data_IF_819823701543
#
_entry.id   IF_819823701543
#
_cell.length_a   1.000
_cell.length_b   1.000
_cell.length_c   1.000
_cell.angle_alpha   90.00
_cell.angle_beta   90.00
_cell.angle_gamma   90.00
#
_symmetry.space_group_name_H-M   'P 1'
#
loop_
_entity.id
_entity.type
_entity.pdbx_description
1 polymer ?
#
# COMPACT_ATOMS: atom_id res chain seq x y z
N UNK A 1 -8.31 2.25 -6.97
CA UNK A 1 -9.43 3.70 -7.28
C UNK A 1 -10.53 3.30 -7.87
N UNK A 2 -11.70 3.87 -6.71
CA UNK A 2 -12.96 3.07 -7.44
C UNK A 2 -14.23 4.50 -6.84
N UNK A 3 -15.18 3.16 -7.00
CA UNK A 3 -16.46 4.43 -6.21
C UNK A 3 -15.99 5.03 -4.82
N UNK A 4 -15.32 4.10 -3.89
CA UNK A 4 -14.92 4.56 -2.17
C UNK A 4 -14.49 5.80 -2.14
N UNK A 5 -13.61 6.01 -3.04
CA UNK A 5 -12.73 7.23 -3.56
C UNK A 5 -13.65 8.41 -3.80
N UNK A 6 -14.79 8.18 -4.65
CA UNK A 6 -15.76 9.35 -5.06
C UNK A 6 -16.55 9.61 -3.67
N UNK A 7 -16.86 8.27 -2.73
CA UNK A 7 -18.22 8.34 -1.78
C UNK A 7 -17.16 9.35 -0.50
N UNK A 8 -15.63 9.24 -0.27
CA UNK A 8 -15.09 9.31 0.26
C UNK A 8 -15.23 11.12 0.64
N UNK A 9 -14.58 11.45 -0.88
CA UNK A 9 -14.66 12.91 -1.28
C UNK A 9 -16.06 13.74 -1.18
N UNK A 10 -17.19 12.88 -1.53
CA UNK A 10 -18.58 13.36 -1.09
C UNK A 10 -19.00 13.87 0.36
N UNK A 11 -18.00 12.79 1.60
CA UNK A 11 -18.63 12.72 2.68
C UNK A 11 -17.65 14.35 3.46
N UNK A 12 -16.68 14.34 2.47
CA UNK A 12 -15.65 15.61 2.84
C UNK A 12 -16.68 17.02 2.76
N UNK A 13 -16.89 17.04 1.01
CA UNK A 13 -17.78 17.79 0.63
C UNK A 13 -19.02 18.37 1.82
N UNK A 14 -19.71 17.37 2.12
CA UNK A 14 -21.02 17.25 2.80
C UNK A 14 -20.89 18.28 4.29
N UNK A 15 -19.65 17.52 4.89
CA UNK A 15 -19.17 18.34 6.13
C UNK A 15 -18.46 19.35 6.02
N UNK A 16 -18.41 20.26 4.97
CA UNK A 16 -17.88 21.49 5.02
C UNK A 16 -16.15 21.33 5.16
N UNK A 17 -15.80 20.38 5.13
CA UNK A 17 -14.41 20.40 5.29
C UNK A 17 -13.43 20.76 3.95
N UNK A 18 -13.11 21.47 3.86
CA UNK A 18 -12.46 22.37 2.50
C UNK A 18 -10.89 21.83 2.20
N UNK A 19 -10.56 22.12 3.91
CA UNK A 19 -9.12 22.01 3.38
C UNK A 19 -9.21 19.91 2.90
N UNK A 20 -9.51 19.40 4.34
CA UNK A 20 -9.54 18.14 3.95
C UNK A 20 -9.67 17.42 2.52
N UNK A 21 -10.81 18.56 2.05
CA UNK A 21 -11.28 17.47 0.51
C UNK A 21 -10.61 18.06 -0.31
N UNK A 22 -9.41 19.61 -0.60
CA UNK A 22 -8.49 19.83 -1.27
C UNK A 22 -7.33 19.09 -1.07
N UNK A 23 -6.82 18.66 0.17
CA UNK A 23 -6.00 17.91 0.29
C UNK A 23 -6.48 16.25 -0.54
N UNK A 24 -7.64 15.79 -0.14
CA UNK A 24 -7.67 14.72 -0.63
C UNK A 24 -7.95 14.54 -2.34
N UNK A 25 -8.06 15.50 -2.76
CA UNK A 25 -8.31 15.82 -4.53
C UNK A 25 -6.61 15.58 -4.74
N UNK A 26 -5.80 16.49 -3.85
CA UNK A 26 -4.10 16.57 -4.29
C UNK A 26 -3.66 15.21 -4.31
N UNK A 27 -3.81 14.15 -3.24
CA UNK A 27 -3.40 13.28 -3.37
C UNK A 27 -4.16 12.11 -4.02
N UNK A 28 -4.99 12.18 -4.40
CA UNK A 28 -5.84 11.09 -5.38
C UNK A 28 -5.64 11.46 -6.93
N UNK A 29 -5.21 13.04 -7.43
CA UNK A 29 -4.60 13.08 -8.52
C UNK A 29 -3.29 13.07 -8.98
N UNK A 30 -2.54 12.83 -7.30
CA UNK A 30 -0.92 12.10 -7.11
C UNK A 30 -1.09 11.03 -7.87
N UNK A 31 -2.04 10.07 -7.21
CA UNK A 31 -2.10 8.54 -6.87
C UNK A 31 -2.54 8.11 -8.61
N UNK A 32 -3.32 8.49 -9.46
CA UNK A 32 -3.63 8.50 -10.49
C UNK A 32 -2.11 9.00 -11.59
N UNK A 33 -1.93 9.80 -11.49
CA UNK A 33 -0.67 9.87 -12.09
C UNK A 33 0.61 9.39 -11.90
N UNK A 34 0.82 8.66 -10.77
CA UNK A 34 1.87 7.89 -10.67
C UNK A 34 1.54 6.54 -11.16
N UNK A 35 0.14 6.00 -11.21
CA UNK A 35 -0.50 4.63 -11.28
C UNK A 35 -0.04 4.98 -12.81
N UNK A 36 -0.62 5.85 -13.37
CA UNK A 36 -0.51 6.23 -15.18
C UNK A 36 0.70 6.28 -15.80
N UNK A 37 1.58 6.77 -15.04
CA UNK A 37 3.22 7.13 -15.79
C UNK A 37 4.06 5.66 -15.34
N UNK A 38 3.18 4.84 -14.33
CA UNK A 38 4.45 3.53 -14.35
C UNK A 38 3.84 2.48 -14.22
N UNK A 39 2.11 1.81 -14.76
CA UNK A 39 1.59 1.08 -15.01
C UNK A 39 2.25 0.09 -16.56
N UNK A 40 2.94 0.77 -17.24
CA UNK A 40 3.30 0.19 -18.56
C UNK A 40 4.74 0.06 -17.77
N UNK A 41 5.79 0.94 -17.07
CA UNK A 41 6.92 1.30 -16.88
C UNK A 41 7.97 -0.53 -16.37
N UNK A 42 8.65 -1.14 -17.36
CA UNK A 42 9.64 -2.43 -16.73
C UNK A 42 10.69 -1.55 -16.42
N UNK A 43 11.05 -0.63 -16.01
CA UNK A 43 12.37 -0.24 -15.53
C UNK A 43 12.06 -0.30 -14.28
N UNK A 44 13.05 0.00 -12.84
CA UNK A 44 13.36 0.23 -11.48
C UNK A 44 12.62 1.84 -11.20
N UNK A 45 12.21 1.79 -10.01
CA UNK A 45 12.29 3.23 -9.16
C UNK A 45 13.05 3.63 -8.15
N UNK A 46 13.07 4.30 -7.59
CA UNK A 46 13.92 4.29 -6.37
C UNK A 46 12.73 4.83 -4.98
N UNK A 47 13.44 3.85 -4.58
CA UNK A 47 12.41 3.41 -3.02
C UNK A 47 11.91 4.93 -2.46
N UNK A 48 12.70 6.05 -2.66
CA UNK A 48 11.84 7.40 -2.11
C UNK A 48 10.41 7.69 -3.11
N UNK A 49 10.56 7.19 -3.87
CA UNK A 49 9.57 7.67 -4.96
C UNK A 49 8.44 6.50 -4.54
N UNK A 50 8.33 5.30 -4.47
CA UNK A 50 7.65 4.33 -4.24
C UNK A 50 6.47 4.72 -2.69
N UNK A 51 7.48 5.16 -1.57
CA UNK A 51 7.35 5.38 -0.45
C UNK A 51 6.27 6.89 -0.61
N UNK A 52 6.69 7.82 -1.47
CA UNK A 52 5.35 8.81 -1.70
C UNK A 52 4.20 8.62 -2.07
N UNK A 53 4.53 7.70 -2.74
CA UNK A 53 3.52 7.38 -3.77
C UNK A 53 2.11 6.20 -2.46
N UNK A 54 3.33 5.92 -1.91
CA UNK A 54 2.37 4.58 -0.83
C UNK A 54 2.14 5.34 0.34
N UNK A 55 2.45 6.87 0.95
CA UNK A 55 1.75 7.53 1.50
C UNK A 55 0.94 8.02 1.38
N UNK A 56 0.62 8.78 -0.28
CA UNK A 56 -0.68 9.37 -0.62
C UNK A 56 -1.75 8.14 -0.87
N UNK A 57 -1.14 7.12 -1.12
CA UNK A 57 -2.11 5.78 -1.28
C UNK A 57 -2.83 5.75 -0.46
N UNK A 58 -2.12 5.41 1.40
CA UNK A 58 -2.64 5.27 2.70
C UNK A 58 -3.20 6.88 3.34
N UNK A 59 -3.05 7.65 3.16
CA UNK A 59 -3.74 8.86 2.99
C UNK A 59 -5.72 8.57 2.45
N UNK A 60 -5.49 8.09 1.61
CA UNK A 60 -6.99 7.97 0.85
C UNK A 60 -7.29 6.92 1.64
N UNK A 61 -6.94 5.99 2.44
CA UNK A 61 -7.56 4.62 2.99
C UNK A 61 -7.78 5.53 4.50
N UNK A 62 -7.04 6.25 5.00
CA UNK A 62 -6.99 6.92 6.09
C UNK A 62 -8.15 7.86 6.49
N UNK A 63 -8.60 8.95 5.52
CA UNK A 63 -10.07 9.21 5.61
C UNK A 63 -10.92 8.29 5.32
N UNK A 64 -10.92 7.30 4.76
CA UNK A 64 -11.97 6.30 4.29
C UNK A 64 -12.30 6.21 5.75
N UNK A 65 -11.34 5.32 6.97
CA UNK A 65 -11.60 4.77 8.25
C UNK A 65 -10.99 5.06 9.25
N UNK A 66 -10.75 6.80 9.02
CA UNK A 66 -10.21 7.41 10.00
C UNK A 66 -9.67 6.29 10.96
N UNK A 67 -9.73 6.88 12.19
CA UNK A 67 -8.96 5.84 13.86
C UNK A 67 -8.81 4.45 13.32
N UNK A 68 -9.75 4.00 13.06
CA UNK A 68 -10.03 2.69 12.83
C UNK A 68 -8.87 1.96 12.14
N UNK A 69 -7.73 2.88 11.26
CA UNK A 69 -6.81 2.62 10.88
C UNK A 69 -5.04 3.07 10.88
N UNK A 70 -4.30 2.34 10.83
CA UNK A 70 -2.99 3.05 11.08
C UNK A 70 -1.83 3.20 9.69
N UNK A 71 -1.15 4.09 9.66
CA UNK A 71 -0.15 3.49 8.45
C UNK A 71 0.79 3.89 9.54
N UNK A 72 1.91 2.91 9.45
CA UNK A 72 3.15 3.32 9.86
C UNK A 72 4.23 2.86 8.98
N UNK A 73 5.24 4.44 8.59
CA UNK A 73 6.44 4.26 7.59
C UNK A 73 7.66 4.19 8.77
N UNK A 74 8.51 3.47 8.64
CA UNK A 74 9.65 3.20 9.09
C UNK A 74 10.97 3.00 8.53
N UNK A 75 11.27 4.03 7.50
CA UNK A 75 12.09 3.38 6.35
C UNK A 75 13.55 3.85 6.99
N UNK A 76 14.31 3.32 6.68
CA UNK A 76 15.81 3.60 7.10
C UNK A 76 16.76 4.54 5.87
N UNK A 77 17.51 5.77 5.63
CA UNK A 77 17.40 6.53 4.81
C UNK A 77 18.64 6.01 4.17
N UNK A 78 19.36 4.74 4.22
CA UNK A 78 20.44 4.58 3.52
C UNK A 78 19.41 3.31 2.56
N UNK A 79 18.35 3.34 2.61
CA UNK A 79 17.48 2.45 1.44
C UNK A 79 16.52 3.50 0.96
N UNK A 80 16.81 4.70 1.03
CA UNK A 80 15.63 5.57 -0.07
C UNK A 80 16.29 5.63 -1.37
N UNK A 81 17.91 5.66 -1.73
CA UNK A 81 18.03 5.37 -3.35
C UNK A 81 18.06 4.17 -3.86
N UNK A 82 17.73 2.93 -3.09
CA UNK A 82 18.12 1.35 -4.03
C UNK A 82 16.65 1.48 -4.54
N UNK A 83 16.45 0.37 -5.49
CA UNK A 83 15.37 0.36 -6.60
C UNK A 83 14.98 -1.09 -5.90
N UNK A 84 13.15 -0.94 -6.69
CA UNK A 84 11.97 -1.77 -7.21
C UNK A 84 11.39 -1.71 -7.96
N UNK A 85 10.77 -2.52 -8.60
CA UNK A 85 9.51 -2.43 -9.59
C UNK A 85 8.87 -1.28 -9.36
N UNK A 86 8.43 -0.61 -9.57
CA UNK A 86 7.17 0.65 -9.60
C UNK A 86 5.83 -0.39 -9.21
N UNK A 87 5.03 0.30 -8.76
CA UNK A 87 3.81 0.21 -7.91
C UNK A 87 4.13 -1.32 -7.15
N UNK A 88 4.77 -1.56 -6.67
CA UNK A 88 4.85 -2.67 -5.69
C UNK A 88 4.21 -2.57 -4.18
N UNK A 89 4.15 -1.45 -3.91
CA UNK A 89 3.18 -1.51 -2.51
C UNK A 89 1.57 -1.07 -2.84
N UNK A 90 1.69 -0.86 -3.76
CA UNK A 90 -0.05 -0.47 -4.21
C UNK A 90 -1.10 -2.17 -4.00
N UNK A 91 -0.66 -3.08 -4.75
CA UNK A 91 -1.36 -3.82 -4.47
C UNK A 91 -0.72 -4.91 -2.74
N UNK A 92 0.14 -4.60 -2.21
CA UNK A 92 0.10 -4.93 -0.90
C UNK A 92 -1.01 -4.16 0.40
N UNK A 93 -0.84 -2.87 0.04
CA UNK A 93 -1.40 -2.10 0.77
C UNK A 93 -3.38 -2.33 0.46
N UNK A 94 -3.37 -2.74 -0.85
CA UNK A 94 -4.97 -2.62 -1.37
C UNK A 94 -5.30 -4.11 -0.51
N UNK A 95 -4.38 -5.44 -0.41
CA UNK A 95 -4.62 -6.37 -0.18
C UNK A 95 -4.94 -6.57 1.08
N UNK A 96 -4.35 -5.73 1.59
CA UNK A 96 -4.18 -6.02 3.40
C UNK A 96 -5.69 -5.46 4.12
N UNK A 97 -5.75 -3.64 3.37
CA UNK A 97 -6.87 -3.76 3.21
C UNK A 97 -8.47 -4.10 3.10
N UNK A 98 -8.50 -5.21 1.81
CA UNK A 98 -9.18 -5.82 1.28
C UNK A 98 -9.73 -7.19 1.83
N UNK A 99 -9.02 -7.63 2.98
CA UNK A 99 -9.01 -9.26 3.34
C UNK A 99 -9.33 -9.14 5.04
N UNK A 100 -8.89 -7.64 5.72
CA UNK A 100 -9.16 -7.74 6.95
C UNK A 100 -10.47 -6.98 7.25
N UNK A 101 -11.02 -6.94 8.32
CA UNK A 101 -12.25 -6.66 8.92
C UNK A 101 -11.91 -5.35 9.36
N UNK A 102 -11.90 -4.15 8.80
CA UNK A 102 -11.52 -2.97 9.86
C UNK A 102 -12.55 -2.21 10.46
N UNK A 103 -12.84 -2.62 11.95
CA UNK A 103 -13.45 -1.98 12.85
C UNK A 103 -13.08 -1.29 14.02
N UNK A 104 -13.79 -0.31 14.85
CA UNK A 104 -13.62 0.33 15.99
C UNK A 104 -13.43 -0.44 17.33
N UNK A 105 -13.27 -1.85 17.13
CA UNK A 105 -12.87 -2.70 18.59
C UNK A 105 -11.69 -2.88 18.56
N UNK A 106 -10.42 -3.13 17.65
CA UNK A 106 -9.35 -2.86 17.42
C UNK A 106 -8.40 -2.47 16.31
N UNK A 107 -7.75 -1.42 16.48
CA UNK A 107 -6.40 -0.73 15.32
C UNK A 107 -6.18 -1.85 14.55
N UNK A 108 -6.52 -1.62 13.27
CA UNK A 108 -5.89 -2.58 12.20
C UNK A 108 -4.64 -1.88 11.96
N UNK A 109 -3.69 -2.14 11.83
CA UNK A 109 -2.21 -1.64 11.15
C UNK A 109 -1.70 -1.82 10.47
N UNK A 110 -1.11 -1.04 9.49
CA UNK A 110 0.01 -1.69 8.28
C UNK A 110 1.28 -0.43 8.42
N UNK A 111 2.28 -1.60 8.97
CA UNK A 111 3.63 -1.06 9.12
C UNK A 111 4.69 -1.59 7.55
N UNK A 112 5.14 -0.30 6.96
CA UNK A 112 5.97 -0.74 6.64
C UNK A 112 7.56 -0.07 6.63
N UNK A 113 7.89 -0.86 6.54
CA UNK A 113 9.45 -0.23 6.71
C UNK A 113 10.88 -1.05 6.65
N UNK A 114 12.12 -1.20 6.69
CA UNK A 114 13.25 -1.44 5.57
C UNK A 114 13.84 -2.24 6.90
N UNK A 115 14.25 -3.48 6.27
CA UNK A 115 14.97 -4.71 6.93
C UNK A 115 15.76 -5.21 6.61
N UNK A 116 17.09 -5.24 6.68
CA UNK A 116 18.10 -5.93 5.47
C UNK A 116 18.37 -6.18 4.28
N UNK A 117 18.01 -5.34 3.55
CA UNK A 117 17.99 -4.98 2.57
C UNK A 117 16.60 -5.62 1.31
N UNK A 118 15.65 -5.23 2.51
CA UNK A 118 14.63 -5.97 1.95
C UNK A 118 13.36 -4.35 2.71
N UNK A 119 11.98 -4.01 2.06
CA UNK A 119 11.47 -3.22 2.28
C UNK A 119 10.03 -4.56 2.43
N UNK A 120 9.36 -4.55 3.76
CA UNK A 120 8.61 -4.86 4.60
C UNK A 120 7.25 -4.28 4.60
N UNK A 121 6.61 -4.92 3.90
CA UNK A 121 4.84 -4.61 4.59
C UNK A 121 4.48 -5.97 5.01
N UNK A 122 3.89 -5.08 6.86
CA UNK A 122 3.49 -6.12 8.11
C UNK A 122 1.54 -5.61 7.97
N UNK A 123 0.74 -6.43 8.43
CA UNK A 123 -0.59 -6.42 8.94
C UNK A 123 -0.47 -6.89 9.79
N UNK A 124 -1.70 -6.62 10.93
CA UNK A 124 -2.11 -7.42 11.96
C UNK A 124 -3.58 -8.12 11.47
N UNK A 125 -4.01 -9.23 11.91
CA UNK A 125 -5.09 -9.77 10.65
C UNK A 125 -6.65 -10.29 11.68
N UNK A 126 -7.09 -9.63 10.87
CA UNK A 126 -8.59 -9.69 11.63
C UNK A 126 -9.59 -10.73 10.39
N UNK A 127 -9.93 -11.43 10.37
CA UNK A 127 -10.72 -12.29 9.76
C UNK A 127 -11.83 -11.75 9.79
N UNK A 128 -12.56 -11.75 8.17
CA UNK A 128 -13.82 -11.79 7.80
C UNK A 128 -14.39 -12.38 8.51
N UNK A 129 -15.71 -12.21 8.62
CA UNK A 129 -16.94 -13.21 8.69
C UNK A 129 -17.35 -14.31 7.33
N UNK A 130 -17.13 -13.28 6.54
CA UNK A 130 -17.42 -13.80 4.53
C UNK A 130 -16.17 -13.35 4.29
N UNK A 131 -15.23 -14.51 4.04
CA UNK A 131 -13.70 -14.30 3.27
C UNK A 131 -14.07 -13.67 1.89
N UNK A 132 -13.58 -12.20 1.67
CA UNK A 132 -14.05 -11.89 0.40
C UNK A 132 -12.11 -12.73 -0.63
N UNK A 133 -13.12 -13.67 -1.25
CA UNK A 133 -12.30 -14.54 -2.05
C UNK A 133 -11.45 -13.53 -3.14
N UNK A 134 -10.47 -13.10 -2.56
CA UNK A 134 -9.31 -12.24 -3.74
C UNK A 134 -9.07 -13.54 -4.70
N UNK A 135 -8.71 -13.06 -5.76
CA UNK A 135 -8.64 -13.81 -6.93
C UNK A 135 -6.76 -14.49 -6.76
N UNK A 136 -6.13 -13.56 -5.95
CA UNK A 136 -4.93 -14.20 -5.71
C UNK A 136 -3.91 -14.09 -6.46
N UNK A 137 -4.32 -13.27 -7.62
CA UNK A 137 -3.90 -12.98 -9.07
C UNK A 137 -3.06 -11.40 -8.29
N UNK A 138 -3.30 -10.67 -7.45
CA UNK A 138 -2.46 -9.48 -7.05
C UNK A 138 -0.81 -9.72 -6.44
N UNK A 139 -1.29 -10.81 -5.39
CA UNK A 139 0.33 -11.29 -4.96
C UNK A 139 1.69 -12.30 -6.04
N UNK A 140 0.77 -12.96 -6.91
CA UNK A 140 0.96 -14.27 -7.84
C UNK A 140 2.20 -13.05 -8.96
N UNK A 141 1.41 -11.75 -9.58
CA UNK A 141 1.45 -11.09 -10.41
C UNK A 141 2.31 -10.21 -9.92
N UNK A 142 2.34 -10.03 -8.40
CA UNK A 142 4.19 -9.08 -7.96
C UNK A 142 4.90 -10.07 -7.73
N UNK A 143 5.03 -11.62 -7.68
CA UNK A 143 6.24 -12.32 -7.51
C UNK A 143 6.52 -12.38 -8.71
N UNK A 144 5.77 -12.72 -9.97
CA UNK A 144 5.90 -12.82 -11.16
C UNK A 144 6.87 -11.28 -11.87
N UNK A 145 6.64 -10.06 -10.97
CA UNK A 145 7.57 -8.77 -11.94
C UNK A 145 8.78 -9.01 -10.91
N UNK A 146 9.08 -9.81 -9.87
CA UNK A 146 10.19 -9.47 -9.45
C UNK A 146 10.79 -10.98 -9.54
N UNK A 147 10.24 -12.02 -10.11
CA UNK A 147 11.13 -12.92 -10.96
C UNK A 147 11.89 -12.19 -12.08
N UNK A 148 10.84 -12.22 -12.55
CA UNK A 148 11.33 -11.50 -14.39
C UNK A 148 12.35 -10.36 -14.40
N UNK A 149 12.15 -9.02 -12.81
CA UNK A 149 13.26 -8.01 -12.98
C UNK A 149 14.36 -8.34 -12.70
N UNK A 150 14.11 -9.14 -11.47
CA UNK A 150 15.80 -9.04 -10.29
C UNK A 150 16.29 -10.72 -10.57
N UNK A 151 14.96 -11.27 -11.06
CA UNK A 151 15.14 -13.06 -10.65
C UNK A 151 15.51 -13.24 -9.12
N UNK A 152 15.02 -12.59 -8.64
CA UNK A 152 14.38 -12.98 -7.05
C UNK A 152 12.99 -12.76 -6.58
N UNK A 153 12.96 -14.00 -5.75
CA UNK A 153 11.04 -14.04 -5.62
C UNK A 153 10.89 -12.52 -4.42
N UNK A 154 9.65 -13.00 -3.90
CA UNK A 154 9.54 -11.96 -2.92
C UNK A 154 8.97 -13.47 -1.55
N UNK A 155 8.86 -12.88 -0.51
CA UNK A 155 9.02 -13.59 0.75
C UNK A 155 7.53 -13.20 1.16
N UNK A 156 7.20 -13.82 1.85
CA UNK A 156 5.38 -14.19 2.58
C UNK A 156 5.65 -15.10 3.62
N UNK A 157 5.24 -14.49 4.31
CA UNK A 157 4.90 -14.76 5.99
C UNK A 157 3.67 -14.98 6.32
N UNK A 158 2.74 -15.94 6.62
CA UNK A 158 1.54 -16.03 6.90
C UNK A 158 1.42 -16.49 8.13
N UNK A 159 1.28 -16.05 9.14
CA UNK A 159 0.85 -16.74 10.68
C UNK A 159 -0.57 -16.33 11.13
N UNK A 160 -1.09 -16.85 12.43
CA UNK A 160 -2.09 -16.43 12.75
C UNK A 160 -2.28 -14.95 13.51
N UNK A 161 -1.12 -14.11 13.51
CA UNK A 161 -1.57 -13.08 14.20
C UNK A 161 -0.66 -11.65 13.37
N UNK A 162 -0.43 -12.28 12.03
CA UNK A 162 -0.08 -11.29 11.13
C UNK A 162 0.10 -11.85 9.66
N UNK A 163 0.28 -10.91 8.87
CA UNK A 163 0.60 -11.23 7.68
C UNK A 163 1.52 -10.18 6.84
N UNK A 164 2.68 -10.87 6.65
CA UNK A 164 4.25 -9.88 6.05
C UNK A 164 4.38 -10.52 4.54
N UNK A 165 4.70 -9.58 4.21
CA UNK A 165 5.24 -9.40 2.84
C UNK A 165 6.92 -8.66 2.68
N UNK A 166 7.78 -9.32 2.43
CA UNK A 166 9.27 -8.91 2.33
C UNK A 166 9.73 -9.07 0.72
N UNK A 167 10.07 -7.27 0.35
CA UNK A 167 10.39 -7.09 -1.44
C UNK A 167 12.10 -6.99 -0.88
N UNK A 168 12.41 -7.82 -2.12
CA UNK A 168 13.85 -7.18 -2.22
C UNK A 168 13.73 -6.05 -2.77
N UNK A 169 15.24 -5.42 -2.47
CA UNK A 169 16.00 -3.83 -2.39
C UNK A 169 16.96 -4.05 -3.45
N UNK A 170 17.06 -3.27 -4.63
CA UNK A 170 18.21 -3.13 -5.34
C UNK A 170 19.37 -2.56 -5.10
N UNK A 171 20.18 -2.33 -4.59
CA UNK A 171 21.41 -1.73 -4.75
C UNK A 171 21.82 -1.16 -6.15
N UNK A 172 22.12 0.57 -5.92
CA UNK A 172 22.37 0.73 -7.49
C UNK A 172 23.91 0.56 -7.74
#
# INVERSE_FOLDING_TARGET
>A
LNIISLSSLSMLVREKDEERALKYIDQLSYTFRYLSQNGANTSFIALREEIKFAEAYSYLYKIRYADKIAFDFDIDEKYLDHKLPPISLQPLIGNAVKHNAISSKRLFRVRIYTDNGYLVVANNKFPMLEPNPGTGLGLTNLNSRYMLLLNREIEIINNEQEFIVRLPLVKQ
#
